data_IF_627127537416
#
_entry.id   IF_627127537416
#
_cell.length_a   1.000
_cell.length_b   1.000
_cell.length_c   1.000
_cell.angle_alpha   90.00
_cell.angle_beta   90.00
_cell.angle_gamma   90.00
#
_symmetry.space_group_name_H-M   'P 1'
#
loop_
_entity.id
_entity.type
_entity.pdbx_description
1 polymer ?
#
# COMPACT_ATOMS: atom_id res chain seq x y z
N UNK A 1 22.87 -15.26 4.41
CA UNK A 1 22.06 -14.97 3.35
C UNK A 1 22.59 -14.87 2.07
N UNK A 2 21.82 -15.99 1.28
CA UNK A 2 22.52 -16.09 -0.20
C UNK A 2 21.56 -14.75 -1.00
N UNK A 3 22.23 -13.63 -1.52
CA UNK A 3 21.78 -12.94 -1.67
C UNK A 3 20.66 -12.69 -2.96
N UNK A 4 19.84 -12.30 -3.90
CA UNK A 4 19.42 -11.98 -4.84
C UNK A 4 19.42 -13.20 -5.66
N UNK A 5 18.67 -14.07 -5.85
CA UNK A 5 18.35 -15.29 -6.53
C UNK A 5 19.23 -16.64 -6.07
N UNK A 6 19.80 -16.38 -4.90
CA UNK A 6 21.45 -17.34 -4.96
C UNK A 6 22.53 -16.98 -5.39
N UNK A 7 22.27 -15.87 -6.20
CA UNK A 7 23.67 -15.17 -7.05
C UNK A 7 24.10 -15.82 -8.49
N UNK A 8 22.44 -16.83 -8.39
CA UNK A 8 23.03 -17.43 -9.77
C UNK A 8 21.93 -16.76 -10.97
N UNK A 9 22.71 -16.55 -11.90
CA UNK A 9 21.96 -15.96 -13.12
C UNK A 9 21.00 -16.90 -14.11
N UNK A 10 21.51 -18.25 -13.60
CA UNK A 10 20.19 -19.31 -14.33
C UNK A 10 18.75 -19.25 -13.66
N UNK A 11 19.02 -18.86 -12.24
CA UNK A 11 17.40 -18.63 -11.80
C UNK A 11 16.39 -17.65 -12.21
N UNK A 12 17.59 -16.30 -12.22
CA UNK A 12 16.88 -15.76 -12.31
C UNK A 12 16.18 -15.14 -14.02
N UNK A 13 17.18 -16.23 -14.73
CA UNK A 13 17.12 -16.25 -16.22
C UNK A 13 15.33 -17.18 -16.18
N UNK A 14 15.16 -18.13 -15.58
CA UNK A 14 14.33 -19.07 -15.56
C UNK A 14 13.17 -19.05 -15.11
N UNK A 15 13.49 -17.65 -14.08
CA UNK A 15 12.12 -17.05 -13.64
C UNK A 15 11.64 -15.71 -14.37
N UNK A 16 12.33 -15.29 -15.04
CA UNK A 16 12.02 -14.55 -16.19
C UNK A 16 11.37 -15.18 -17.77
N UNK A 17 11.82 -16.09 -17.57
CA UNK A 17 11.06 -16.58 -19.01
C UNK A 17 9.57 -17.11 -18.62
N UNK A 18 9.75 -17.79 -17.49
CA UNK A 18 8.43 -18.46 -17.06
C UNK A 18 7.21 -17.56 -17.08
N UNK A 19 7.67 -15.78 -16.50
CA UNK A 19 6.80 -14.52 -16.38
C UNK A 19 6.24 -14.04 -18.11
N UNK A 20 7.95 -14.63 -18.65
CA UNK A 20 7.22 -14.25 -20.04
C UNK A 20 6.22 -15.30 -21.14
N UNK A 21 6.40 -16.24 -20.63
CA UNK A 21 5.93 -18.07 -21.16
C UNK A 21 4.24 -17.63 -20.60
N UNK A 22 3.85 -17.28 -19.34
CA UNK A 22 2.42 -16.64 -18.71
C UNK A 22 1.89 -15.43 -19.46
N UNK A 23 2.46 -14.69 -20.06
CA UNK A 23 2.10 -13.07 -20.47
C UNK A 23 1.95 -13.70 -22.26
N UNK A 24 2.85 -14.55 -22.71
CA UNK A 24 2.68 -14.95 -24.22
C UNK A 24 1.85 -16.06 -23.96
N UNK A 25 1.39 -16.45 -23.04
CA UNK A 25 -0.28 -17.61 -23.08
C UNK A 25 -1.23 -16.75 -22.30
N UNK A 26 -1.67 -15.51 -22.74
CA UNK A 26 -2.47 -14.60 -21.60
C UNK A 26 -3.32 -15.56 -20.58
N UNK A 27 -2.05 -15.87 -19.75
CA UNK A 27 -2.24 -16.65 -18.35
C UNK A 27 -2.08 -15.64 -16.83
N UNK A 28 -1.15 -14.57 -17.39
CA UNK A 28 -0.23 -13.75 -15.97
C UNK A 28 -2.03 -12.81 -15.32
N UNK A 29 -1.95 -12.85 -14.53
CA UNK A 29 -3.28 -12.29 -13.85
C UNK A 29 -3.00 -11.28 -13.12
N UNK A 30 -3.61 -10.44 -12.96
CA UNK A 30 -3.41 -9.05 -11.98
C UNK A 30 -5.00 -9.09 -11.23
N UNK A 31 -5.25 -9.80 -9.96
CA UNK A 31 -6.27 -9.78 -9.45
C UNK A 31 -6.06 -10.72 -7.91
N UNK A 32 -7.25 -10.98 -7.60
CA UNK A 32 -7.55 -11.47 -6.33
C UNK A 32 -6.61 -13.57 -6.35
N UNK A 33 -6.90 -13.93 -7.49
CA UNK A 33 -6.90 -14.88 -7.44
C UNK A 33 -4.86 -15.72 -7.92
N UNK A 34 -4.25 -15.70 -6.75
CA UNK A 34 -3.00 -16.01 -6.47
C UNK A 34 -2.19 -17.24 -7.95
N UNK A 35 -3.07 -18.18 -7.56
CA UNK A 35 -3.02 -19.45 -8.71
C UNK A 35 -3.91 -20.28 -8.84
N UNK A 36 -4.60 -20.84 -9.82
CA UNK A 36 -5.34 -21.21 -10.13
C UNK A 36 -5.18 -22.73 -10.72
N UNK A 37 -3.79 -22.94 -10.84
CA UNK A 37 -3.52 -24.58 -11.61
C UNK A 37 -2.74 -24.04 -13.02
N UNK A 38 -3.19 -23.14 -13.78
CA UNK A 38 -2.69 -23.01 -14.98
C UNK A 38 -2.11 -21.43 -15.06
N UNK A 39 -2.61 -20.51 -14.45
CA UNK A 39 -2.31 -19.17 -14.50
C UNK A 39 -2.64 -18.30 -13.19
N UNK A 40 -1.87 -17.33 -12.84
CA UNK A 40 -2.22 -16.72 -11.62
C UNK A 40 -1.51 -15.19 -11.42
N UNK A 41 -1.59 -14.53 -10.19
CA UNK A 41 -0.53 -13.31 -10.20
C UNK A 41 0.76 -13.45 -11.04
N UNK A 42 1.83 -12.57 -10.79
CA UNK A 42 3.01 -12.60 -10.74
C UNK A 42 3.83 -13.36 -9.09
N UNK A 43 3.35 -13.68 -8.47
CA UNK A 43 3.47 -13.90 -7.47
C UNK A 43 3.25 -15.42 -6.85
N UNK A 44 2.13 -15.55 -7.94
CA UNK A 44 1.11 -16.79 -8.09
C UNK A 44 2.22 -17.90 -9.33
N UNK A 45 2.25 -17.39 -10.05
CA UNK A 45 3.26 -18.16 -11.14
C UNK A 45 4.93 -17.79 -10.79
N UNK A 46 5.29 -17.92 -10.00
CA UNK A 46 6.55 -17.65 -9.63
C UNK A 46 6.55 -18.75 -8.89
N UNK A 47 5.87 -18.81 -8.18
CA UNK A 47 5.58 -20.24 -6.39
C UNK A 47 4.76 -20.89 -7.43
N UNK A 48 3.90 -21.37 -8.13
CA UNK A 48 2.72 -21.91 -7.98
C UNK A 48 1.98 -22.22 -6.88
N UNK A 49 1.73 -21.14 -6.15
CA UNK A 49 0.97 -20.75 -5.17
C UNK A 49 0.59 -19.56 -4.82
N UNK A 50 1.64 -18.44 -4.27
CA UNK A 50 0.87 -17.11 -4.05
C UNK A 50 1.36 -17.13 -2.53
N UNK A 51 2.41 -18.17 -2.03
CA UNK A 51 2.96 -17.66 -0.82
C UNK A 51 4.42 -16.73 -0.99
N UNK A 52 4.33 -15.69 -0.36
CA UNK A 52 5.76 -14.62 -0.21
C UNK A 52 6.64 -15.31 0.43
N UNK A 53 6.48 -16.13 1.46
CA UNK A 53 7.50 -16.61 2.08
C UNK A 53 8.55 -17.56 1.19
N UNK A 54 7.76 -18.66 0.06
CA UNK A 54 8.08 -19.04 -0.72
C UNK A 54 8.76 -18.31 -1.86
N UNK A 55 8.56 -17.26 -2.44
CA UNK A 55 9.17 -16.47 -2.94
C UNK A 55 10.44 -16.17 -2.53
N UNK A 56 10.11 -15.62 -1.68
CA UNK A 56 11.53 -15.16 -0.60
C UNK A 56 12.69 -16.38 -0.35
N UNK A 57 12.31 -17.59 -0.32
CA UNK A 57 12.88 -18.45 0.25
C UNK A 57 14.19 -19.06 -1.29
N UNK A 58 13.06 -18.98 -2.26
CA UNK A 58 13.27 -19.66 -3.63
C UNK A 58 14.77 -18.28 -4.46
N UNK A 59 14.11 -16.84 -4.11
CA UNK A 59 14.54 -16.26 -4.85
C UNK A 59 15.39 -15.00 -4.44
N UNK A 60 15.51 -15.34 -2.91
CA UNK A 60 16.40 -14.33 -1.63
C UNK A 60 15.67 -12.95 -1.88
N UNK A 61 14.40 -12.69 -1.85
CA UNK A 61 13.80 -11.41 -1.72
C UNK A 61 13.54 -11.41 -0.19
N UNK A 62 13.74 -10.40 0.66
CA UNK A 62 13.44 -10.49 2.01
C UNK A 62 11.36 -10.29 1.74
N UNK A 63 11.29 -10.73 2.92
CA UNK A 63 9.78 -11.60 2.86
C UNK A 63 8.73 -9.90 2.94
N UNK A 64 8.82 -8.75 3.47
CA UNK A 64 8.18 -7.75 2.80
C UNK A 64 8.39 -7.20 1.63
N UNK A 65 9.28 -7.93 1.00
CA UNK A 65 9.47 -7.41 -0.64
C UNK A 65 8.61 -8.41 -1.12
N UNK A 66 8.75 -9.57 -1.10
CA UNK A 66 8.05 -10.84 -1.94
C UNK A 66 6.22 -10.62 -1.44
N UNK A 67 5.72 -9.43 -0.71
CA UNK A 67 4.26 -9.05 -0.26
C UNK A 67 4.10 -8.18 -1.22
N UNK A 68 5.04 -7.36 -1.38
CA UNK A 68 4.37 -6.41 -2.01
C UNK A 68 4.73 -5.97 -3.68
N UNK A 69 4.77 -7.49 -4.50
CA UNK A 69 4.94 -7.95 -5.79
C UNK A 69 3.66 -7.63 -6.77
N UNK A 70 2.58 -8.73 -5.89
CA UNK A 70 1.06 -8.98 -6.44
C UNK A 70 0.63 -6.84 -6.62
N UNK A 71 0.16 -6.70 -4.79
CA UNK A 71 -0.08 -5.09 -4.82
C UNK A 71 0.68 -3.77 -5.76
N UNK A 72 1.73 -4.06 -5.85
CA UNK A 72 2.67 -2.73 -6.83
C UNK A 72 2.36 -3.18 -8.30
N UNK A 73 2.11 -4.45 -8.71
CA UNK A 73 1.49 -5.07 -10.20
C UNK A 73 0.18 -4.44 -10.10
N UNK A 74 -1.07 -4.24 -9.33
CA UNK A 74 -2.34 -4.23 -9.26
C UNK A 74 -2.40 -2.77 -9.59
N UNK A 75 -1.27 -1.74 -8.76
CA UNK A 75 -1.25 -0.49 -8.82
C UNK A 75 -0.91 0.16 -10.05
N UNK A 76 0.31 -0.61 -10.89
CA UNK A 76 0.25 -0.25 -12.05
C UNK A 76 -0.65 0.26 -12.84
N UNK A 77 -1.98 -0.71 -13.04
CA UNK A 77 -2.99 -0.96 -13.78
C UNK A 77 -2.57 -1.61 -15.09
N UNK A 78 -3.77 -1.90 -16.13
CA UNK A 78 -3.44 -2.80 -16.64
C UNK A 78 -2.53 -2.91 -17.66
N UNK A 79 -2.46 -1.39 -18.22
CA UNK A 79 -1.54 -1.15 -19.21
C UNK A 79 -0.16 -1.40 -18.86
N UNK A 80 0.32 -1.27 -17.80
CA UNK A 80 1.79 -1.47 -17.26
C UNK A 80 2.04 -2.36 -16.17
N UNK A 81 0.96 -2.98 -15.85
CA UNK A 81 1.38 -3.94 -14.72
C UNK A 81 2.48 -5.92 -15.59
N UNK A 82 2.28 -5.66 -16.52
CA UNK A 82 3.36 -6.66 -16.90
C UNK A 82 4.55 -6.26 -17.43
N UNK A 83 4.86 -5.02 -17.49
CA UNK A 83 6.21 -4.45 -17.40
C UNK A 83 6.47 -4.28 -16.45
N UNK A 84 5.96 -3.70 -14.83
CA UNK A 84 6.33 -3.66 -13.83
C UNK A 84 6.64 -5.26 -12.98
N UNK A 85 5.84 -6.76 -13.30
CA UNK A 85 6.00 -7.54 -13.05
C UNK A 85 7.25 -8.03 -13.79
N UNK A 86 7.86 -7.55 -15.12
CA UNK A 86 8.73 -8.21 -15.50
C UNK A 86 10.65 -7.33 -14.99
N UNK A 87 9.48 -5.83 -15.06
CA UNK A 87 11.26 -5.16 -14.55
C UNK A 87 11.34 -5.63 -12.71
N UNK A 88 10.39 -5.92 -12.04
CA UNK A 88 10.64 -6.67 -10.54
C UNK A 88 12.00 -7.36 -10.99
N UNK A 89 12.03 -8.35 -11.43
CA UNK A 89 12.91 -9.43 -11.69
C UNK A 89 14.24 -8.50 -12.43
N UNK A 90 13.67 -7.75 -13.71
CA UNK A 90 14.81 -7.60 -14.43
C UNK A 90 15.80 -6.45 -13.60
N UNK A 91 15.33 -5.54 -12.86
CA UNK A 91 16.57 -4.52 -12.17
C UNK A 91 17.51 -5.30 -11.23
N UNK A 92 17.08 -6.42 -10.77
CA UNK A 92 17.77 -6.89 -9.64
C UNK A 92 18.79 -7.90 -10.06
N UNK A 93 20.22 -7.35 -9.79
CA UNK A 93 21.37 -8.15 -10.00
C UNK A 93 21.38 -9.50 -9.51
N UNK A 94 22.10 -10.80 -10.24
CA UNK A 94 21.81 -11.67 -9.29
C UNK A 94 22.98 -11.77 -8.23
N UNK A 95 22.56 -12.32 -6.81
CA UNK A 95 23.51 -11.51 -5.96
C UNK A 95 23.09 -10.44 -4.91
N UNK A 96 22.55 -10.11 -5.63
CA UNK A 96 22.20 -8.10 -4.67
C UNK A 96 21.69 -8.75 -3.42
N UNK A 97 22.63 -7.72 -2.46
CA UNK A 97 21.70 -7.54 -0.87
C UNK A 97 20.42 -6.94 -0.95
N UNK A 98 19.25 -7.32 -1.34
CA UNK A 98 18.32 -6.34 -1.11
C UNK A 98 17.32 -6.24 0.61
N UNK A 99 18.38 -6.77 1.47
CA UNK A 99 17.82 -6.77 2.95
C UNK A 99 17.71 -4.89 3.19
N UNK A 100 18.16 -4.05 2.86
CA UNK A 100 18.04 -2.53 2.94
C UNK A 100 16.99 -2.11 2.29
N UNK A 101 15.97 -2.65 1.20
CA UNK A 101 15.23 -2.24 0.62
C UNK A 101 14.01 -2.06 1.26
N UNK A 102 13.43 -2.61 2.17
CA UNK A 102 12.66 -2.67 2.86
C UNK A 102 12.37 -1.00 3.83
N UNK A 103 12.91 -1.42 4.29
CA UNK A 103 13.79 0.11 4.95
C UNK A 103 13.54 1.00 4.67
N UNK A 104 14.65 1.34 3.12
CA UNK A 104 14.31 2.65 2.28
C UNK A 104 12.79 3.28 1.84
N UNK A 105 11.92 1.82 1.73
CA UNK A 105 10.64 2.28 0.77
C UNK A 105 9.76 1.98 2.58
N UNK A 106 9.72 2.12 3.43
CA UNK A 106 9.56 2.49 4.49
C UNK A 106 9.92 3.86 4.67
N UNK A 107 10.90 4.22 4.72
CA UNK A 107 11.72 6.00 5.02
C UNK A 107 11.15 6.52 4.03
N UNK A 108 11.33 6.85 2.65
CA UNK A 108 10.36 7.03 1.75
C UNK A 108 9.02 7.55 2.01
N UNK A 109 8.02 6.36 2.22
CA UNK A 109 6.81 7.12 2.54
C UNK A 109 6.61 7.67 3.71
N UNK A 110 7.25 7.23 4.73
CA UNK A 110 7.01 8.24 5.68
C UNK A 110 7.92 9.44 5.97
N UNK A 111 8.54 9.86 4.55
CA UNK A 111 9.12 11.11 4.71
C UNK A 111 8.18 11.86 3.81
N UNK A 112 7.64 11.32 3.11
CA UNK A 112 6.34 12.06 2.24
C UNK A 112 5.09 12.38 3.14
N UNK A 113 4.89 11.54 4.54
CA UNK A 113 3.07 11.60 5.59
C UNK A 113 3.89 12.66 6.69
N UNK A 114 4.91 12.35 6.89
CA UNK A 114 4.85 12.58 8.19
C UNK A 114 6.32 13.52 8.92
N UNK A 115 6.15 14.92 7.96
CA UNK A 115 6.65 15.98 8.03
C UNK A 115 6.64 16.56 8.92
N UNK A 116 5.22 15.84 10.39
CA UNK A 116 4.38 16.33 11.60
C UNK A 116 5.63 16.24 12.35
N UNK A 117 6.13 17.10 13.27
CA UNK A 117 6.78 17.04 14.26
C UNK A 117 6.34 16.38 15.39
N UNK A 118 5.21 15.83 15.95
CA UNK A 118 4.95 14.64 16.61
C UNK A 118 5.02 13.11 15.86
N UNK A 119 5.31 13.09 14.34
CA UNK A 119 5.62 11.77 14.08
C UNK A 119 7.08 11.63 14.11
N UNK A 120 8.10 12.91 14.16
CA UNK A 120 9.56 12.75 13.76
C UNK A 120 10.14 11.97 15.46
N UNK A 121 9.67 11.93 16.32
CA UNK A 121 10.29 11.20 17.33
C UNK A 121 10.06 9.18 17.40
N UNK A 122 8.95 8.93 16.67
CA UNK A 122 8.14 7.89 16.61
C UNK A 122 8.74 7.16 15.45
N UNK A 123 9.04 8.10 14.56
CA UNK A 123 10.19 7.67 13.14
C UNK A 123 11.63 7.04 13.67
N UNK A 124 12.14 8.25 14.39
CA UNK A 124 13.08 7.76 14.71
C UNK A 124 13.59 6.62 16.03
N UNK A 125 12.68 6.50 16.32
CA UNK A 125 12.38 5.27 17.48
C UNK A 125 12.46 3.74 16.55
N UNK A 126 11.17 3.71 15.39
CA UNK A 126 10.94 2.77 14.57
C UNK A 126 12.01 2.36 13.69
N UNK A 127 12.91 3.26 13.30
CA UNK A 127 14.70 3.48 12.61
C UNK A 127 15.34 2.86 13.34
N UNK A 128 15.55 3.23 14.92
CA UNK A 128 16.26 2.19 15.59
C UNK A 128 15.94 0.96 15.51
N UNK A 129 14.52 0.70 15.78
CA UNK A 129 14.11 -1.00 15.63
C UNK A 129 14.17 -1.72 14.72
N UNK A 130 14.29 -0.95 13.44
CA UNK A 130 14.82 -1.69 11.96
C UNK A 130 16.34 -1.96 12.16
N UNK A 131 16.59 -0.81 11.99
CA UNK A 131 18.52 -1.23 12.33
C UNK A 131 19.06 -2.21 13.07
N UNK A 132 18.03 -2.47 14.23
CA UNK A 132 18.08 -3.50 15.55
C UNK A 132 17.72 -4.85 15.03
N UNK A 133 17.09 -4.96 14.11
CA UNK A 133 16.78 -5.84 13.81
C UNK A 133 17.45 -6.95 12.62
N UNK A 134 18.29 -6.13 12.15
CA UNK A 134 19.77 -6.48 11.31
C UNK A 134 20.47 -6.95 12.20
N UNK A 135 20.71 -6.87 13.67
CA UNK A 135 21.40 -6.62 14.26
C UNK A 135 21.94 -8.49 14.99
N UNK A 136 22.96 -8.32 15.88
CA UNK A 136 22.89 -10.66 16.52
C UNK A 136 21.28 -10.26 17.36
N UNK A 137 20.82 -9.21 18.07
CA UNK A 137 20.16 -9.46 19.10
C UNK A 137 19.04 -8.25 18.41
N UNK A 138 17.90 -9.08 17.70
CA UNK A 138 17.16 -8.45 16.98
C UNK A 138 15.52 -8.39 17.93
N UNK A 139 15.09 -7.18 18.12
CA UNK A 139 14.17 -6.70 18.87
C UNK A 139 12.79 -7.91 18.92
N UNK A 140 12.65 -7.89 20.30
CA UNK A 140 11.47 -8.71 20.49
C UNK A 140 10.22 -8.24 20.41
N UNK A 141 9.19 -9.44 19.86
CA UNK A 141 8.17 -8.88 19.68
C UNK A 141 6.88 -7.60 20.73
N UNK A 142 7.62 -8.25 22.27
CA UNK A 142 7.32 -6.79 22.80
C UNK A 142 7.33 -5.24 21.93
N UNK A 143 8.78 -5.29 22.20
CA UNK A 143 9.31 -4.03 21.74
C UNK A 143 8.58 -3.52 20.98
N UNK A 144 8.27 -3.94 19.42
CA UNK A 144 7.54 -3.27 18.45
C UNK A 144 5.69 -3.30 19.29
N UNK A 145 5.53 -4.35 19.83
CA UNK A 145 4.32 -3.74 19.95
C UNK A 145 3.99 -2.74 21.20
N UNK A 146 5.08 -2.58 22.33
CA UNK A 146 4.58 -1.29 22.74
C UNK A 146 4.74 0.18 22.29
N UNK A 147 6.26 0.32 21.01
CA UNK A 147 5.87 1.20 20.73
C UNK A 147 4.80 1.48 19.46
N UNK A 148 4.43 0.39 19.26
CA UNK A 148 3.08 0.30 18.44
C UNK A 148 1.84 1.11 19.30
N UNK A 149 1.74 0.53 20.35
CA UNK A 149 0.22 0.84 21.00
C UNK A 149 0.73 2.30 21.88
N UNK A 150 2.06 2.69 21.98
CA UNK A 150 2.08 4.21 22.47
C UNK A 150 1.60 5.17 21.02
N UNK A 151 2.30 5.06 19.80
CA UNK A 151 2.07 5.43 18.58
C UNK A 151 0.35 6.08 18.69
N UNK A 152 -0.38 4.89 18.73
CA UNK A 152 -1.69 4.25 18.37
C UNK A 152 -2.53 5.61 19.27
N UNK A 153 -1.93 5.47 20.82
CA UNK A 153 -2.55 6.14 21.79
C UNK A 153 -2.35 7.93 21.14
N UNK A 154 -1.00 7.90 20.93
CA UNK A 154 -1.00 9.40 20.62
C UNK A 154 -2.03 10.21 19.18
N UNK A 155 -2.46 9.29 18.14
CA UNK A 155 -2.59 9.61 17.27
C UNK A 155 -4.44 9.01 17.65
N UNK A 156 -5.01 8.90 18.65
CA UNK A 156 -6.52 8.97 19.08
C UNK A 156 -6.56 10.32 19.56
N UNK A 157 -5.72 10.96 20.44
CA UNK A 157 -6.25 12.14 20.67
C UNK A 157 -5.63 13.40 19.80
N UNK A 158 -5.41 12.92 18.62
CA UNK A 158 -5.48 14.33 17.89
C UNK A 158 -6.95 14.24 16.55
N UNK A 159 -6.98 15.07 16.06
CA UNK A 159 -8.24 15.10 15.31
C UNK A 159 -8.58 14.13 14.17
N UNK A 160 -9.27 14.08 14.27
CA UNK A 160 -9.24 12.51 12.73
C UNK A 160 -8.97 12.70 11.51
N UNK A 161 -9.21 14.25 11.42
CA UNK A 161 -8.75 15.15 9.90
C UNK A 161 -6.93 15.78 9.88
N UNK A 162 -6.48 15.41 11.45
CA UNK A 162 -5.20 16.62 11.05
C UNK A 162 -4.21 15.57 10.74
N UNK A 163 -2.99 16.19 10.21
CA UNK A 163 -1.90 15.83 9.46
C UNK A 163 -0.88 14.79 10.84
N UNK A 164 -1.50 15.27 11.84
CA UNK A 164 -0.79 14.66 13.22
C UNK A 164 -1.04 13.64 12.88
N UNK A 165 -2.15 13.27 13.09
CA UNK A 165 -3.08 11.56 13.36
C UNK A 165 -2.44 10.67 12.24
N UNK A 166 -2.59 11.16 10.52
CA UNK A 166 -2.62 10.38 9.63
C UNK A 166 -0.75 10.34 9.71
N UNK A 167 0.36 10.93 10.33
CA UNK A 167 1.64 10.56 10.29
C UNK A 167 1.82 9.59 11.26
N UNK A 168 0.96 9.57 12.53
CA UNK A 168 1.27 8.43 13.58
C UNK A 168 0.79 7.34 13.18
N UNK A 169 -0.58 7.56 12.61
CA UNK A 169 -1.22 6.54 11.73
C UNK A 169 -0.57 5.50 10.79
N UNK A 170 0.67 6.59 10.02
CA UNK A 170 1.45 5.77 9.46
C UNK A 170 2.47 5.01 10.09
N UNK A 171 3.00 5.67 10.79
CA UNK A 171 3.95 5.09 11.90
C UNK A 171 3.80 4.12 12.64
N UNK A 172 2.29 3.76 13.28
CA UNK A 172 2.02 2.90 13.76
C UNK A 172 1.36 1.23 12.83
N UNK A 173 1.21 1.55 11.54
CA UNK A 173 1.01 0.74 10.68
C UNK A 173 2.95 0.37 9.49
N UNK A 174 3.90 0.83 10.26
CA UNK A 174 4.81 0.65 9.59
C UNK A 174 5.70 -0.11 10.95
N UNK A 175 4.73 0.22 12.29
CA UNK A 175 5.94 -0.27 13.25
C UNK A 175 5.66 -2.27 13.34
N UNK A 176 5.62 -3.40 12.99
CA UNK A 176 6.38 -4.25 12.75
C UNK A 176 7.41 -4.93 11.83
N UNK A 177 8.33 -5.79 12.14
CA UNK A 177 9.69 -6.41 11.90
C UNK A 177 9.35 -6.27 9.97
N UNK A 178 10.10 -5.85 9.56
CA UNK A 178 9.91 -6.14 8.11
C UNK A 178 10.29 -7.87 7.51
N UNK A 179 11.18 -8.51 8.84
CA UNK A 179 11.49 -9.74 8.29
C UNK A 179 10.81 -10.92 8.47
N UNK A 180 9.63 -10.96 9.16
CA UNK A 180 8.71 -11.41 9.36
C UNK A 180 7.47 -11.25 8.92
N UNK A 181 7.16 -10.19 8.42
CA UNK A 181 5.92 -9.84 7.82
C UNK A 181 6.07 -9.04 6.80
N UNK A 182 5.04 -9.94 5.69
CA UNK A 182 4.77 -9.50 4.25
C UNK A 182 3.78 -8.27 4.41
N UNK A 183 3.14 -7.99 5.18
CA UNK A 183 1.95 -6.91 4.83
C UNK A 183 2.15 -5.59 5.15
N UNK A 184 3.65 -5.70 5.77
CA UNK A 184 3.83 -4.12 6.28
C UNK A 184 4.01 -3.06 5.12
N UNK A 185 4.45 -3.73 4.04
CA UNK A 185 4.83 -2.52 2.83
C UNK A 185 3.28 -2.38 2.11
N UNK A 186 2.61 -3.37 2.09
CA UNK A 186 1.47 -3.29 1.12
C UNK A 186 0.75 -1.98 1.92
N UNK A 187 0.58 -2.55 3.36
CA UNK A 187 -0.26 -1.92 4.36
C UNK A 187 -0.03 -0.49 4.38
N UNK A 188 1.20 -0.28 4.74
CA UNK A 188 1.72 1.49 4.66
C UNK A 188 1.73 2.23 3.27
N UNK A 189 1.90 0.88 1.99
CA UNK A 189 1.13 1.98 0.70
C UNK A 189 -0.02 2.06 0.86
N UNK A 190 -1.35 1.68 1.16
CA UNK A 190 -2.48 1.55 1.18
C UNK A 190 -2.81 3.12 1.86
N UNK A 191 -2.50 2.98 3.03
CA UNK A 191 -2.39 4.51 3.92
C UNK A 191 -1.76 5.33 3.32
N UNK A 192 -0.78 5.79 2.59
CA UNK A 192 -0.25 6.41 2.04
C UNK A 192 -0.75 6.98 0.88
N UNK A 193 -1.03 6.09 -0.09
CA UNK A 193 -2.50 6.38 -1.37
C UNK A 193 -3.39 6.75 -0.91
N UNK A 194 -4.27 6.16 0.44
CA UNK A 194 -5.50 7.18 1.08
C UNK A 194 -5.19 8.54 1.43
N UNK A 195 -3.75 8.80 2.16
CA UNK A 195 -2.99 10.72 2.04
C UNK A 195 -3.46 11.07 0.96
N UNK A 196 -3.15 10.95 0.01
CA UNK A 196 -3.26 11.72 -1.42
C UNK A 196 -4.84 12.14 -1.44
N UNK A 197 -5.68 11.40 -0.91
CA UNK A 197 -7.30 11.58 -1.14
C UNK A 197 -7.60 12.99 -0.23
N UNK A 198 -6.84 12.97 0.45
CA UNK A 198 -6.87 13.90 1.69
C UNK A 198 -6.65 15.66 1.29
N UNK A 199 -6.09 15.62 0.71
CA UNK A 199 -5.43 17.05 0.41
C UNK A 199 -6.70 18.13 0.46
N UNK A 200 -6.15 19.17 1.03
CA UNK A 200 -7.27 20.32 1.41
C UNK A 200 -7.87 20.84 -0.61
N UNK A 201 -9.02 20.92 -0.83
CA UNK A 201 -10.06 21.07 -1.98
C UNK A 201 -9.92 22.28 -1.49
N UNK A 202 -9.80 23.48 -2.55
CA UNK A 202 -9.70 25.22 -2.64
C UNK A 202 -11.37 25.14 -2.81
N UNK A 203 -12.00 24.31 -3.92
CA UNK A 203 -13.12 24.42 -4.35
C UNK A 203 -14.17 23.92 -3.62
N UNK A 204 -13.73 22.73 -2.82
CA UNK A 204 -14.48 22.52 -1.44
C UNK A 204 -14.57 22.64 0.05
N UNK A 205 -14.31 24.02 0.16
CA UNK A 205 -13.89 24.37 1.46
C UNK A 205 -14.89 24.05 2.60
N UNK A 206 -14.49 24.10 4.14
CA UNK A 206 -14.89 23.53 5.20
C UNK A 206 -16.24 23.86 5.33
N UNK A 207 -16.91 24.81 5.39
CA UNK A 207 -18.74 25.09 4.97
C UNK A 207 -19.40 24.47 4.06
N UNK A 208 -18.59 24.46 2.91
CA UNK A 208 -19.26 23.34 2.25
C UNK A 208 -19.87 21.68 2.23
N UNK A 209 -18.15 20.96 2.93
CA UNK A 209 -18.08 19.86 3.52
C UNK A 209 -19.02 19.77 4.63
N UNK A 210 -19.04 20.76 5.57
CA UNK A 210 -20.28 20.38 6.74
C UNK A 210 -21.87 20.27 6.10
N UNK A 211 -21.87 21.23 5.26
CA UNK A 211 -23.34 20.98 4.98
C UNK A 211 -23.65 20.05 4.02
N UNK A 212 -22.43 19.29 3.03
CA UNK A 212 -22.47 17.99 2.41
C UNK A 212 -23.05 17.16 3.14
N UNK A 213 -21.75 16.74 3.97
CA UNK A 213 -22.38 15.67 5.18
C UNK A 213 -23.51 15.74 5.73
N UNK A 214 -23.87 16.57 6.64
CA UNK A 214 -24.82 16.98 7.39
C UNK A 214 -26.23 17.16 6.73
N UNK A 215 -26.60 16.93 5.09
CA UNK A 215 -27.36 16.68 3.97
C UNK A 215 -27.63 15.12 4.17
N UNK A 216 -26.34 14.50 3.59
CA UNK A 216 -25.99 12.95 3.65
C UNK A 216 -26.38 12.47 4.84
N UNK A 217 -26.12 13.08 6.37
CA UNK A 217 -26.85 12.24 7.33
C UNK A 217 -28.36 12.55 7.71
N UNK A 218 -28.75 13.42 7.38
CA UNK A 218 -30.08 13.78 7.46
C UNK A 218 -30.98 12.38 6.24
N UNK A 219 -30.01 12.39 4.61
CA UNK A 219 -31.36 11.56 3.82
C UNK A 219 -31.01 10.11 4.85
N UNK A 220 -30.03 9.77 5.15
CA UNK A 220 -29.57 8.35 5.51
C UNK A 220 -30.21 8.04 6.97
N UNK A 221 -30.30 9.29 8.16
CA UNK A 221 -31.32 8.95 9.09
C UNK A 221 -32.81 8.36 8.51
N UNK A 222 -33.67 9.56 7.29
CA UNK A 222 -34.82 9.54 7.14
C UNK A 222 -35.16 8.24 6.22
N UNK A 223 -34.02 7.55 5.83
CA UNK A 223 -34.00 6.16 5.02
C UNK A 223 -33.67 5.39 5.89
N UNK A 224 -33.70 5.40 7.00
CA UNK A 224 -33.30 4.17 7.94
C UNK A 224 -34.44 2.92 7.53
N UNK A 225 -35.94 3.59 7.83
CA UNK A 225 -36.74 2.25 7.71
C UNK A 225 -37.24 1.97 6.45
N UNK A 226 -36.49 2.12 5.74
CA UNK A 226 -36.87 1.81 4.70
C UNK A 226 -35.80 0.71 4.11
N UNK A 227 -34.25 0.65 4.50
CA UNK A 227 -33.40 0.46 4.65
C UNK A 227 -33.29 -0.78 5.07
N UNK A 228 -34.58 -0.94 6.64
CA UNK A 228 -34.55 -1.99 7.25
C UNK A 228 -35.44 -3.05 7.04
N UNK A 229 -36.13 -2.32 6.48
CA UNK A 229 -37.61 -3.14 5.57
C UNK A 229 -36.72 -3.66 4.44
N UNK A 230 -35.18 -3.62 3.96
CA UNK A 230 -34.85 -4.14 2.58
C UNK A 230 -35.48 -3.70 1.78
N UNK A 231 -35.61 -2.54 1.60
CA UNK A 231 -35.48 -1.98 0.15
C UNK A 231 -34.20 -1.03 0.02
N UNK A 232 -34.02 -1.39 -1.42
CA UNK A 232 -32.89 -0.67 -2.14
C UNK A 232 -33.17 0.98 -2.29
N UNK A 233 -32.36 1.50 -1.50
CA UNK A 233 -32.43 3.63 -1.41
C UNK A 233 -31.05 4.08 -2.17
N UNK A 234 -31.28 4.61 -3.07
CA UNK A 234 -30.46 5.60 -3.92
C UNK A 234 -30.02 6.80 -3.14
N UNK A 235 -29.38 6.74 -2.30
CA UNK A 235 -28.91 8.02 -1.18
C UNK A 235 -28.42 9.14 -2.48
N UNK A 236 -27.45 8.79 -3.08
CA UNK A 236 -26.98 9.61 -4.21
C UNK A 236 -27.80 10.93 -5.00
N UNK A 237 -29.10 9.59 -5.38
CA UNK A 237 -30.02 10.20 -6.22
C UNK A 237 -31.06 11.48 -5.09
N UNK A 238 -31.66 10.97 -3.89
CA UNK A 238 -32.06 11.85 -3.19
C UNK A 238 -31.16 13.02 -2.93
N UNK A 239 -29.69 12.67 -2.90
CA UNK A 239 -29.36 13.87 -2.45
C UNK A 239 -29.02 14.77 -3.56
N UNK A 240 -29.12 14.89 -4.45
CA UNK A 240 -28.92 15.11 -6.01
C UNK A 240 -30.46 16.19 -6.07
N UNK A 241 -31.61 14.86 -5.79
CA UNK A 241 -32.57 15.65 -5.86
C UNK A 241 -33.05 16.84 -4.56
N UNK A 242 -32.23 16.77 -3.82
CA UNK A 242 -32.86 17.69 -2.51
C UNK A 242 -31.86 18.93 -2.24
N UNK A 243 -30.31 18.59 -2.90
CA UNK A 243 -29.57 20.07 -2.98
C UNK A 243 -28.82 19.44 -4.43
N UNK A 244 -29.31 20.26 -5.41
CA UNK A 244 -28.57 19.96 -6.92
C UNK A 244 -26.95 20.16 -6.88
N UNK A 245 -26.84 21.47 -6.35
CA UNK A 245 -25.56 21.98 -6.71
C UNK A 245 -24.89 21.87 -5.33
N UNK A 246 -25.32 21.41 -4.09
CA UNK A 246 -24.12 20.88 -3.26
C UNK A 246 -23.76 19.03 -3.43
N UNK A 247 -24.83 18.25 -4.31
CA UNK A 247 -24.19 17.78 -4.90
C UNK A 247 -23.54 17.52 -6.31
N UNK A 248 -23.73 18.54 -6.81
CA UNK A 248 -22.90 18.66 -7.57
C UNK A 248 -21.09 18.56 -6.98
N UNK A 249 -20.97 19.83 -6.61
CA UNK A 249 -19.85 20.24 -5.49
C UNK A 249 -19.49 18.85 -4.75
N UNK A 250 -19.57 18.12 -4.22
CA UNK A 250 -19.09 17.34 -3.71
C UNK A 250 -18.76 16.11 -4.47
N UNK A 251 -19.59 15.65 -5.62
CA UNK A 251 -19.26 14.50 -6.22
C UNK A 251 -18.44 14.83 -7.34
N UNK A 252 -18.16 16.42 -7.92
CA UNK A 252 -17.11 16.60 -8.26
C UNK A 252 -15.11 16.71 -7.36
N UNK A 253 -15.76 17.18 -5.69
CA UNK A 253 -14.70 16.74 -4.95
C UNK A 253 -14.29 15.08 -5.02
N UNK A 254 -14.98 14.40 -4.76
CA UNK A 254 -15.01 12.97 -4.65
C UNK A 254 -13.75 12.24 -5.82
N UNK A 255 -14.29 13.13 -7.06
CA UNK A 255 -13.72 12.90 -8.61
C UNK A 255 -12.33 12.95 -8.83
N UNK A 256 -11.99 14.55 -7.84
CA UNK A 256 -10.87 14.92 -8.02
C UNK A 256 -10.07 14.13 -6.93
N UNK A 257 -10.59 13.60 -5.47
CA UNK A 257 -9.45 13.06 -4.17
C UNK A 257 -9.65 11.80 -5.18
N UNK A 258 -10.35 10.88 -5.94
CA UNK A 258 -10.07 9.86 -6.78
C UNK A 258 -9.07 10.00 -7.86
N UNK A 259 -8.89 11.34 -8.64
CA UNK A 259 -7.80 11.39 -9.46
C UNK A 259 -6.49 11.28 -8.85
N UNK A 260 -6.39 12.02 -7.63
CA UNK A 260 -5.02 12.20 -6.72
C UNK A 260 -5.01 10.87 -6.56
N UNK A 261 -5.90 9.88 -5.49
CA UNK A 261 -5.53 8.68 -5.38
C UNK A 261 -4.96 7.51 -6.85
N UNK A 262 -5.33 8.02 -7.77
CA UNK A 262 -5.07 7.04 -8.49
C UNK A 262 -3.94 7.50 -9.32
N UNK A 263 -3.62 8.65 -9.54
CA UNK A 263 -2.19 9.21 -10.04
C UNK A 263 -1.27 8.98 -9.13
N UNK A 264 -1.21 8.89 -7.84
CA UNK A 264 -0.22 8.65 -7.09
C UNK A 264 0.17 6.93 -6.82
N UNK A 265 -1.23 6.16 -7.15
CA UNK A 265 -1.62 4.84 -7.09
C UNK A 265 -0.51 4.45 -7.86
N UNK A 266 -0.54 4.86 -9.77
CA UNK A 266 0.36 4.39 -10.85
C UNK A 266 1.83 4.75 -10.49
N UNK A 267 2.31 5.47 -9.23
CA UNK A 267 3.93 6.40 -9.08
C UNK A 267 3.73 4.82 -8.61
N UNK A 268 3.22 3.73 -7.67
CA UNK A 268 4.02 2.67 -6.72
C UNK A 268 5.02 1.90 -7.30
N UNK A 269 4.65 1.42 -8.84
CA UNK A 269 6.07 0.70 -9.29
C UNK A 269 7.04 1.51 -9.50
N UNK A 270 7.19 2.69 -10.11
CA UNK A 270 7.94 3.34 -10.50
C UNK A 270 9.05 3.69 -9.27
N UNK A 271 8.39 3.91 -7.76
CA UNK A 271 8.97 4.11 -6.23
C UNK A 271 9.39 3.23 -6.30
N UNK A 272 9.11 1.42 -5.93
CA UNK A 272 9.58 0.17 -5.71
C UNK A 272 10.63 -0.33 -6.56
N UNK A 273 10.45 0.19 -7.94
CA UNK A 273 11.47 -0.40 -8.93
C UNK A 273 13.32 0.53 -8.69
N UNK A 274 12.25 1.76 -8.84
CA UNK A 274 13.84 2.78 -8.45
C UNK A 274 14.59 2.29 -6.86
N UNK A 275 13.96 2.05 -5.76
CA UNK A 275 14.74 1.30 -4.60
C UNK A 275 15.08 -0.08 -4.88
N UNK A 276 14.66 -1.05 -5.78
CA UNK A 276 15.30 -2.73 -6.00
C UNK A 276 16.78 -2.12 -7.30
N UNK A 277 16.18 -1.10 -7.49
CA UNK A 277 17.63 -0.50 -9.06
C UNK A 277 18.75 0.23 -8.49
N UNK A 278 18.64 0.79 -7.22
CA UNK A 278 19.50 1.21 -6.18
C UNK A 278 20.62 0.26 -5.37
N UNK A 279 20.44 -1.02 -5.48
CA UNK A 279 21.36 -2.36 -4.92
C UNK A 279 21.47 -2.77 -5.88
N UNK A 280 22.49 -2.32 -7.16
CA UNK A 280 23.42 -2.97 -8.18
C UNK A 280 24.75 -2.14 -8.17
#
# INVERSE_FOLDING_TARGET
VSGAFGGDPAVKAALLDRLRAHVADDTLRFGATAWDGRGGTPLGVSTRGGDSADYADRFGYPLALAGLLDPMTAYAGPERAVDAALAWVERVPPGADLSPVPERIVDHLLGEMAADRLAAPCRAELAQLYRAEASWTPPARRDWAELRRRIERAAEVEPPSSDARVALTACATACWPLTTSSSVLPTLIAVWLKDASRVPDPEFGEAVRERAHGMLDQIYRETQPLRDAGEAVDIPARFRARAPALAAAYEAQLARANARYIDRARSVPDMVLAHLAAVG
#
